data_IF_158513373822
#
_entry.id   IF_158513373822
#
_cell.length_a   1.000
_cell.length_b   1.000
_cell.length_c   1.000
_cell.angle_alpha   90.00
_cell.angle_beta   90.00
_cell.angle_gamma   90.00
#
_symmetry.space_group_name_H-M   'P 1'
#
loop_
_entity.id
_entity.type
_entity.pdbx_description
1 polymer ?
#
# COMPACT_ATOMS: atom_id res chain seq x y z
N UNK A 1 5.49 -28.19 1.15
CA UNK A 1 5.69 -28.21 2.66
C UNK A 1 4.11 -27.49 3.16
N UNK A 2 3.60 -27.13 4.06
CA UNK A 2 2.73 -26.91 4.35
C UNK A 2 3.55 -25.98 6.10
N UNK A 3 3.71 -25.61 6.11
CA UNK A 3 4.24 -24.58 7.28
C UNK A 3 3.38 -24.26 8.20
N UNK A 4 3.14 -25.19 9.10
CA UNK A 4 2.38 -24.90 10.40
C UNK A 4 2.75 -23.94 11.88
N UNK A 5 2.10 -23.72 11.89
CA UNK A 5 1.94 -22.63 12.96
C UNK A 5 2.79 -21.13 12.84
N UNK A 6 2.89 -20.82 11.29
CA UNK A 6 3.31 -19.75 10.56
C UNK A 6 1.80 -18.56 10.30
N UNK A 7 1.96 -17.45 10.49
CA UNK A 7 0.78 -16.54 10.01
C UNK A 7 0.42 -17.11 8.02
N UNK A 8 -0.78 -16.20 7.43
CA UNK A 8 -0.72 -16.43 6.68
C UNK A 8 -1.03 -15.46 5.40
N UNK A 9 -1.64 -14.66 4.36
CA UNK A 9 -1.68 -13.89 3.91
C UNK A 9 -2.77 -14.10 3.02
N UNK A 10 -4.13 -13.39 3.69
CA UNK A 10 -5.43 -13.12 2.85
C UNK A 10 -5.34 -12.08 1.80
N UNK A 11 -5.91 -12.30 0.56
CA UNK A 11 -5.86 -11.51 0.07
C UNK A 11 -6.99 -10.59 0.09
N UNK A 12 -6.55 -8.71 0.53
CA UNK A 12 -7.86 -8.20 1.14
C UNK A 12 -8.07 -7.00 0.07
N UNK A 13 -7.10 -6.23 -0.60
CA UNK A 13 -7.43 -4.71 -1.20
C UNK A 13 -6.71 -4.70 -2.21
N UNK A 14 -6.75 -4.13 -3.08
CA UNK A 14 -6.31 -3.35 -4.30
C UNK A 14 -5.71 -1.88 -4.12
N UNK A 15 -4.78 -1.10 -3.74
CA UNK A 15 -4.69 0.77 -3.78
C UNK A 15 -4.28 0.57 -5.23
N UNK A 16 -4.33 1.35 -5.86
CA UNK A 16 -4.20 2.64 -7.34
C UNK A 16 -4.06 3.96 -6.72
N UNK A 17 -3.04 4.60 -6.71
CA UNK A 17 -2.33 6.03 -6.12
C UNK A 17 -2.08 6.52 -7.42
N UNK A 18 -2.42 7.79 -7.70
CA UNK A 18 -1.72 8.75 -8.95
C UNK A 18 -1.27 9.64 -8.13
N UNK A 19 0.23 9.86 -8.65
CA UNK A 19 1.27 10.97 -7.50
C UNK A 19 1.85 11.82 -8.45
N UNK A 20 1.49 13.23 -7.60
CA UNK A 20 2.42 14.46 -8.27
C UNK A 20 4.22 14.11 -8.10
N UNK A 21 4.80 15.00 -9.03
CA UNK A 21 6.15 15.40 -8.58
C UNK A 21 6.79 15.19 -7.78
N UNK A 22 8.20 14.60 -7.21
CA UNK A 22 8.56 14.70 -6.24
C UNK A 22 8.71 16.16 -5.48
N UNK A 23 8.35 16.50 -4.39
CA UNK A 23 9.01 17.71 -3.70
C UNK A 23 10.21 17.50 -3.18
N UNK A 24 11.36 17.92 -3.53
CA UNK A 24 12.85 17.96 -2.82
C UNK A 24 12.45 18.72 -1.67
N UNK A 25 12.93 17.59 -0.24
CA UNK A 25 13.34 18.49 1.15
C UNK A 25 14.76 18.80 1.44
N UNK A 26 15.02 17.21 1.10
CA UNK A 26 16.85 17.32 1.46
C UNK A 26 17.18 16.65 0.25
N UNK A 27 18.76 16.16 -0.03
CA UNK A 27 19.08 15.23 -0.84
C UNK A 27 18.42 14.00 -0.71
N UNK A 28 18.11 13.19 0.72
CA UNK A 28 17.41 12.27 1.22
C UNK A 28 15.96 12.05 1.69
N UNK A 29 15.48 13.26 1.21
CA UNK A 29 14.18 13.17 1.94
C UNK A 29 13.19 13.80 0.54
N UNK A 30 12.19 13.13 0.03
CA UNK A 30 11.30 13.91 -0.98
C UNK A 30 9.99 13.68 0.27
N UNK A 31 9.61 14.66 -0.39
CA UNK A 31 7.60 14.24 0.09
C UNK A 31 7.14 14.04 -1.60
N UNK A 32 5.74 12.97 -1.81
CA UNK A 32 5.30 12.68 -2.90
C UNK A 32 4.11 13.10 -2.81
N UNK A 33 3.41 14.08 -3.35
CA UNK A 33 1.82 14.23 -3.07
C UNK A 33 1.04 13.33 -3.60
N UNK A 34 -0.14 12.92 -3.34
CA UNK A 34 -1.13 12.30 -4.03
C UNK A 34 -2.03 13.32 -5.09
N UNK A 35 -1.93 12.86 -6.55
CA UNK A 35 -2.97 13.59 -6.88
C UNK A 35 -4.55 13.46 -6.59
N UNK A 36 -5.00 14.84 -5.87
CA UNK A 36 -6.13 14.22 -5.12
C UNK A 36 -7.54 13.63 -6.24
N UNK A 37 -8.20 13.14 -4.88
CA UNK A 37 -9.33 12.13 -6.06
C UNK A 37 -8.88 10.91 -7.28
N UNK A 38 -7.49 10.90 -7.39
CA UNK A 38 -7.03 10.32 -8.27
C UNK A 38 -6.23 9.19 -7.91
N UNK A 39 -6.98 8.32 -6.69
CA UNK A 39 -6.63 7.03 -6.56
C UNK A 39 -7.78 6.45 -5.64
N UNK A 40 -7.90 4.96 -5.71
CA UNK A 40 -8.75 4.15 -5.11
C UNK A 40 -8.53 3.14 -4.37
N UNK A 41 -9.17 2.62 -3.15
CA UNK A 41 -8.74 1.60 -2.18
C UNK A 41 -9.94 0.75 -2.73
N UNK A 42 -9.84 -0.87 -3.27
CA UNK A 42 -10.92 -1.69 -3.43
C UNK A 42 -10.78 -2.90 -3.09
N UNK A 43 -11.74 -3.58 -2.25
CA UNK A 43 -11.77 -5.05 -1.78
C UNK A 43 -11.74 -6.01 -3.28
N UNK A 44 -10.48 -6.68 -2.53
CA UNK A 44 -10.41 -7.99 -3.63
C UNK A 44 -11.59 -8.87 -3.65
N UNK A 45 -11.77 -9.91 -4.92
CA UNK A 45 -12.89 -10.05 -5.04
C UNK A 45 -13.15 -11.66 -3.60
N UNK A 46 -14.04 -12.22 -3.35
CA UNK A 46 -14.16 -12.78 -1.61
C UNK A 46 -13.25 -12.34 -0.82
N UNK A 47 -12.85 -10.96 -0.14
CA UNK A 47 -12.56 -10.48 0.47
C UNK A 47 -13.81 -10.48 1.53
N UNK A 48 -13.92 -10.67 2.58
CA UNK A 48 -14.92 -10.67 3.54
C UNK A 48 -15.83 -9.36 4.02
N UNK A 49 -15.13 -8.16 4.24
CA UNK A 49 -15.46 -6.88 4.12
C UNK A 49 -15.30 -6.24 2.75
N UNK A 50 -16.62 -5.72 2.12
CA UNK A 50 -16.87 -4.87 0.72
C UNK A 50 -16.40 -3.31 1.05
N UNK A 51 -15.02 -3.16 0.55
CA UNK A 51 -14.85 -1.40 0.69
C UNK A 51 -14.52 -1.32 -1.19
N UNK A 52 -15.19 -0.24 -1.14
CA UNK A 52 -14.70 1.10 -2.33
C UNK A 52 -14.51 2.36 -1.78
N UNK A 53 -13.34 3.21 -1.63
CA UNK A 53 -12.65 4.29 -1.15
C UNK A 53 -12.19 4.53 -2.54
N UNK A 54 -12.19 6.27 -2.61
CA UNK A 54 -11.15 7.57 -3.42
C UNK A 54 -10.19 7.83 -2.26
N UNK A 55 -8.97 8.54 -2.45
CA UNK A 55 -8.31 8.98 -1.66
C UNK A 55 -8.83 10.32 -1.99
N UNK A 56 -8.69 10.98 -0.70
CA UNK A 56 -8.97 12.56 -1.19
C UNK A 56 -7.35 13.66 -0.73
N UNK A 57 -7.09 13.39 -0.50
CA UNK A 57 -5.19 13.54 -0.08
C UNK A 57 -4.24 12.88 0.77
N UNK A 58 -3.51 12.98 0.48
CA UNK A 58 -2.43 12.28 1.15
C UNK A 58 -0.86 12.82 0.89
N UNK A 59 0.23 11.97 1.14
CA UNK A 59 1.98 12.40 0.94
C UNK A 59 2.36 10.61 1.64
N UNK A 60 3.65 10.41 0.80
CA UNK A 60 4.59 10.28 0.74
C UNK A 60 5.87 10.76 1.20
N UNK A 61 6.82 10.16 2.54
CA UNK A 61 7.65 10.65 2.74
C UNK A 61 8.87 9.97 2.28
N UNK A 62 9.29 9.83 1.16
CA UNK A 62 10.47 8.70 0.72
C UNK A 62 11.60 9.45 1.42
N UNK A 63 12.25 8.43 2.24
CA UNK A 63 13.59 8.39 2.78
C UNK A 63 14.60 7.28 2.20
N UNK A 64 15.85 8.09 1.40
CA UNK A 64 17.27 7.37 1.26
C UNK A 64 17.83 7.20 2.51
N UNK A 65 18.53 5.75 2.57
CA UNK A 65 19.21 5.29 3.67
C UNK A 65 20.90 5.92 2.72
N UNK A 66 21.47 6.15 4.50
CA UNK A 66 22.52 6.66 3.74
C UNK A 66 23.74 6.05 2.33
N UNK A 67 23.52 4.55 2.37
CA UNK A 67 24.07 3.72 2.23
C UNK A 67 23.45 3.78 0.14
N UNK A 68 22.43 3.89 0.00
CA UNK A 68 21.16 4.15 -1.52
C UNK A 68 20.61 2.97 -1.55
N UNK A 69 20.80 1.98 -0.98
CA UNK A 69 20.19 0.52 -1.12
C UNK A 69 18.95 0.84 -0.66
N UNK A 70 18.36 1.12 0.10
CA UNK A 70 16.76 1.19 0.59
C UNK A 70 16.76 2.60 0.94
N UNK A 71 15.07 2.85 0.57
CA UNK A 71 14.34 3.63 1.05
C UNK A 71 13.69 3.29 1.65
N UNK A 72 13.14 4.34 2.66
CA UNK A 72 11.92 4.24 3.63
C UNK A 72 10.77 4.86 3.57
N UNK A 73 9.25 4.11 3.34
CA UNK A 73 8.22 5.12 3.16
C UNK A 73 7.24 5.41 4.70
N UNK A 74 7.45 6.56 4.04
CA UNK A 74 6.30 7.23 5.44
C UNK A 74 4.96 7.95 4.71
N UNK A 75 3.63 6.90 4.59
CA UNK A 75 2.01 7.76 4.12
C UNK A 75 1.32 8.01 5.66
N UNK A 76 1.22 8.60 4.44
CA UNK A 76 -0.61 9.11 6.05
C UNK A 76 -1.41 9.75 4.20
N UNK A 77 -2.77 9.13 4.67
CA UNK A 77 -3.87 9.53 3.82
C UNK A 77 -4.63 9.44 4.14
N UNK A 78 -6.27 10.04 3.70
CA UNK A 78 -7.98 10.04 3.98
C UNK A 78 -8.42 9.61 2.59
N UNK A 79 -9.11 8.78 2.98
CA UNK A 79 -10.28 8.00 2.05
C UNK A 79 -11.87 8.10 2.26
N UNK A 80 -12.49 8.21 1.63
CA UNK A 80 -13.34 8.50 1.48
C UNK A 80 -14.70 7.17 1.07
N UNK A 81 -15.24 6.22 1.14
CA UNK A 81 -15.64 5.34 1.20
C UNK A 81 -17.21 5.73 0.05
N UNK A 82 -18.29 4.85 -0.50
CA UNK A 82 -19.44 5.17 -1.07
C UNK A 82 -20.21 5.66 -0.56
N UNK A 83 -20.39 5.12 0.69
CA UNK A 83 -21.06 6.08 2.10
C UNK A 83 -20.89 7.04 2.77
N UNK A 84 -19.87 7.58 2.01
CA UNK A 84 -19.54 8.88 2.58
C UNK A 84 -18.91 9.42 3.87
N UNK A 85 -18.51 7.90 4.75
CA UNK A 85 -17.37 7.92 5.61
C UNK A 85 -15.85 7.91 5.15
N UNK A 86 -15.50 8.32 6.54
CA UNK A 86 -13.94 8.68 6.47
C UNK A 86 -12.89 7.64 7.10
N UNK A 87 -12.26 7.31 6.20
CA UNK A 87 -10.89 6.45 6.87
C UNK A 87 -9.36 7.09 6.94
N UNK A 88 -8.67 7.04 7.73
CA UNK A 88 -7.31 7.41 7.66
C UNK A 88 -6.95 5.87 6.91
N UNK A 89 -6.03 6.34 6.29
CA UNK A 89 -5.10 5.26 5.15
C UNK A 89 -3.44 5.78 6.24
N UNK A 90 -2.53 4.76 6.55
CA UNK A 90 -1.53 4.96 6.52
C UNK A 90 -0.39 3.59 6.52
N UNK A 91 0.33 4.07 6.19
CA UNK A 91 1.78 3.26 5.75
C UNK A 91 3.17 3.00 5.89
N UNK A 92 4.15 2.28 6.89
CA UNK A 92 5.40 2.50 6.52
C UNK A 92 5.94 1.22 6.23
N UNK A 93 7.10 1.59 5.29
CA UNK A 93 7.74 0.46 4.42
C UNK A 93 8.96 0.51 3.80
N UNK A 94 9.34 -0.37 2.82
CA UNK A 94 10.90 -0.42 2.40
C UNK A 94 10.40 -0.66 1.27
N UNK A 95 11.46 0.01 0.36
CA UNK A 95 12.15 -0.07 -1.26
C UNK A 95 13.26 -0.57 -1.36
N UNK A 96 13.56 -1.40 -2.19
CA UNK A 96 15.00 -2.04 -2.57
C UNK A 96 15.62 -1.27 -3.76
N UNK A 97 16.42 -0.62 -3.72
CA UNK A 97 16.87 0.28 -4.93
C UNK A 97 17.94 -0.09 -6.07
N UNK A 98 18.10 -1.42 -5.74
CA UNK A 98 18.62 -2.24 -6.28
C UNK A 98 18.12 -2.91 -7.60
N UNK A 99 16.12 -2.90 -8.13
CA UNK A 99 15.22 -3.56 -8.35
C UNK A 99 15.00 -2.27 -9.36
N UNK A 100 13.91 -2.39 -10.04
CA UNK A 100 12.83 -1.38 -11.33
C UNK A 100 12.48 -0.60 -10.35
N UNK A 101 12.14 -0.82 -9.34
CA UNK A 101 11.57 0.33 -8.53
C UNK A 101 12.61 1.33 -7.86
N UNK A 102 13.92 0.94 -7.90
CA UNK A 102 15.13 2.43 -7.95
C UNK A 102 15.48 3.38 -9.09
N UNK A 103 14.85 2.50 -10.60
CA UNK A 103 15.05 3.31 -11.28
C UNK A 103 13.95 4.21 -11.56
N UNK A 104 12.85 4.12 -11.45
CA UNK A 104 11.48 4.99 -11.04
C UNK A 104 11.91 5.76 -9.90
N UNK A 105 12.40 5.77 -8.67
CA UNK A 105 12.93 6.62 -7.68
C UNK A 105 13.85 7.61 -8.28
N UNK A 106 14.41 7.03 -8.99
CA UNK A 106 15.50 8.21 -9.54
C UNK A 106 15.07 9.26 -10.55
N UNK A 107 14.43 8.77 -11.29
CA UNK A 107 13.83 9.68 -12.46
C UNK A 107 14.83 9.08 -13.48
N UNK A 108 14.65 7.80 -14.19
CA UNK A 108 15.81 7.28 -14.80
C UNK A 108 14.78 7.33 -16.14
N UNK A 109 15.26 7.81 -17.13
CA UNK A 109 13.95 8.13 -18.47
C UNK A 109 13.75 6.32 -19.44
N UNK A 110 14.78 5.58 -18.91
CA UNK A 110 13.94 4.33 -19.41
C UNK A 110 13.07 3.43 -18.17
N UNK A 111 12.78 3.91 -17.09
CA UNK A 111 11.92 3.76 -16.20
C UNK A 111 10.48 2.79 -16.88
N UNK A 112 10.15 1.78 -16.28
CA UNK A 112 9.01 1.41 -17.27
C UNK A 112 7.90 0.86 -15.40
N UNK A 113 6.70 0.45 -16.30
CA UNK A 113 6.40 0.04 -15.10
C UNK A 113 6.77 -1.52 -14.22
N UNK A 114 7.13 -1.82 -13.20
CA UNK A 114 7.63 -2.69 -12.30
C UNK A 114 6.95 -3.56 -12.33
N UNK A 115 7.48 -4.69 -11.37
CA UNK A 115 6.94 -6.14 -11.03
C UNK A 115 6.46 -5.77 -9.44
N UNK A 116 6.14 -6.78 -8.67
CA UNK A 116 6.24 -7.20 -7.17
C UNK A 116 7.10 -7.88 -6.51
N UNK A 117 7.43 -7.24 -5.66
CA UNK A 117 8.12 -7.66 -4.93
C UNK A 117 9.51 -6.98 -4.11
N UNK A 118 9.91 -5.95 -4.33
CA UNK A 118 11.13 -5.19 -3.87
C UNK A 118 10.54 -4.08 -2.83
N UNK A 119 8.55 -3.89 -3.10
CA UNK A 119 8.47 -2.89 -2.19
C UNK A 119 7.51 -3.69 -1.23
N UNK A 120 7.27 -3.30 -0.33
CA UNK A 120 6.35 -3.67 1.33
C UNK A 120 6.26 -2.88 2.01
N UNK A 121 4.95 -3.01 2.83
CA UNK A 121 4.54 -1.57 3.37
C UNK A 121 3.91 -2.55 4.42
N UNK A 122 3.55 -1.77 5.87
CA UNK A 122 2.76 -2.32 6.80
C UNK A 122 1.71 -1.18 6.79
N UNK A 123 -0.01 -1.73 7.00
CA UNK A 123 -1.10 -0.64 6.43
C UNK A 123 -1.56 -0.89 8.00
N UNK A 124 -1.71 0.62 8.29
CA UNK A 124 -2.86 1.32 9.00
C UNK A 124 -3.93 1.44 8.50
N UNK A 125 -4.97 1.26 8.76
CA UNK A 125 -6.68 1.79 9.27
C UNK A 125 -7.01 2.62 10.46
N UNK A 126 -7.66 3.70 10.20
CA UNK A 126 -8.29 3.95 11.41
C UNK A 126 -9.79 4.83 11.04
N UNK A 127 -10.70 4.37 11.56
CA UNK A 127 -12.08 5.30 11.24
C UNK A 127 -13.38 4.94 12.52
N UNK A 128 -14.24 5.39 12.56
CA UNK A 128 -15.28 5.14 13.89
C UNK A 128 -16.59 4.98 12.82
N UNK A 129 -16.57 5.04 11.31
CA UNK A 129 -17.90 3.98 10.64
C UNK A 129 -18.13 2.63 11.32
N UNK A 130 -19.26 2.51 11.50
CA UNK A 130 -19.68 1.29 12.44
C UNK A 130 -19.31 0.22 11.62
N UNK A 131 -19.66 0.21 10.12
CA UNK A 131 -19.46 -0.91 9.21
C UNK A 131 -18.49 -1.01 8.84
N UNK A 132 -16.88 -0.24 8.90
CA UNK A 132 -15.88 -0.70 8.37
C UNK A 132 -14.69 -0.69 9.74
N UNK A 133 -15.62 -0.97 11.05
CA UNK A 133 -14.56 -0.95 12.49
C UNK A 133 -13.85 -2.20 12.09
N UNK A 134 -14.28 -3.57 11.60
CA UNK A 134 -13.64 -4.46 11.04
C UNK A 134 -12.19 -4.49 10.61
N UNK A 135 -11.74 -3.21 9.64
CA UNK A 135 -10.30 -3.02 9.56
C UNK A 135 -9.62 -2.44 10.33
N UNK A 136 -9.78 -1.68 11.53
CA UNK A 136 -8.80 -1.95 12.56
C UNK A 136 -8.60 -2.40 13.24
N UNK A 137 -9.22 -4.00 13.07
CA UNK A 137 -8.72 -4.43 14.46
C UNK A 137 -8.00 -5.95 13.75
N UNK A 138 -7.19 -5.27 12.62
CA UNK A 138 -6.76 -6.25 11.69
C UNK A 138 -5.70 -5.70 11.23
N UNK A 139 -4.37 -7.05 11.02
CA UNK A 139 -3.09 -6.37 10.37
C UNK A 139 -3.31 -6.59 9.06
N UNK A 140 -2.41 -5.60 8.28
CA UNK A 140 -2.16 -5.90 7.30
C UNK A 140 -0.54 -5.36 6.77
N UNK A 141 -0.54 -6.23 5.99
CA UNK A 141 0.86 -6.24 4.90
C UNK A 141 0.48 -6.18 3.18
N UNK A 142 1.43 -5.13 2.65
CA UNK A 142 1.35 -5.01 0.83
C UNK A 142 2.87 -5.03 0.32
N UNK A 143 2.82 -5.67 -1.35
CA UNK A 143 3.52 -5.49 -1.68
C UNK A 143 2.99 -4.50 -2.96
N UNK A 144 4.42 -3.45 -3.20
CA UNK A 144 4.26 -2.40 -4.20
C UNK A 144 4.61 -2.64 -5.41
N UNK A 145 4.26 -1.86 -6.43
CA UNK A 145 4.69 -1.74 -7.89
C UNK A 145 4.26 -0.01 -8.37
N UNK A 146 5.13 0.73 -9.14
CA UNK A 146 4.62 1.60 -10.27
C UNK A 146 4.18 1.56 -11.54
N UNK A 147 3.38 1.73 -11.90
CA UNK A 147 2.82 1.58 -13.21
C UNK A 147 2.85 3.13 -13.53
N UNK A 148 3.71 3.10 -14.97
CA UNK A 148 4.12 3.82 -15.57
C UNK A 148 3.19 3.93 -17.27
N UNK A 149 2.69 4.47 -17.88
CA UNK A 149 2.31 4.68 -18.81
C UNK A 149 2.58 6.44 -19.28
N UNK A 150 2.74 6.38 -20.51
CA UNK A 150 3.12 7.67 -20.95
C UNK A 150 1.76 8.52 -20.95
N UNK A 151 1.92 9.75 -21.09
CA UNK A 151 1.29 10.85 -20.47
C UNK A 151 0.45 10.63 -19.87
N UNK A 152 0.40 9.79 -18.75
CA UNK A 152 -0.12 10.15 -17.26
C UNK A 152 0.69 9.58 -16.31
N UNK A 153 0.21 10.40 -15.04
CA UNK A 153 0.68 10.52 -13.46
C UNK A 153 1.17 8.90 -13.67
N UNK A 154 2.04 8.83 -12.40
CA UNK A 154 2.64 8.10 -12.33
C UNK A 154 1.82 7.16 -11.41
N UNK A 155 1.33 5.97 -11.21
CA UNK A 155 0.14 5.38 -10.28
C UNK A 155 1.09 4.45 -9.26
N UNK A 156 1.53 4.28 -7.80
CA UNK A 156 1.57 3.75 -6.94
C UNK A 156 0.95 2.29 -6.85
N UNK A 157 0.88 1.37 -7.29
CA UNK A 157 0.01 -0.13 -6.59
C UNK A 157 0.25 -1.14 -5.56
N UNK A 158 -1.03 -1.05 -4.43
CA UNK A 158 -0.79 -2.14 -3.79
C UNK A 158 -1.53 -2.78 -4.23
N UNK A 159 -0.74 -4.46 -3.67
CA UNK A 159 -1.49 -5.50 -3.12
C UNK A 159 -1.36 -5.87 -1.66
N UNK A 160 -2.80 -5.60 -1.18
CA UNK A 160 -2.76 -5.74 0.28
C UNK A 160 -3.59 -6.77 0.55
N UNK A 161 -2.74 -7.36 1.66
CA UNK A 161 -3.19 -8.88 2.30
C UNK A 161 -3.43 -8.42 3.98
N UNK A 162 -4.76 -9.22 4.35
CA UNK A 162 -5.00 -9.21 5.73
C UNK A 162 -3.77 -10.14 6.34
N UNK A 163 -2.99 -10.23 7.43
CA UNK A 163 -2.51 -11.13 8.33
C UNK A 163 -3.29 -11.93 8.95
N UNK A 164 -3.26 -13.25 8.41
CA UNK A 164 -4.28 -14.25 9.45
C UNK A 164 -3.61 -15.38 10.06
N UNK A 165 -4.29 -16.44 10.72
CA UNK A 165 -3.80 -17.91 11.01
C UNK A 165 -4.26 -18.70 10.23
N UNK A 166 -3.87 -20.21 9.91
CA UNK A 166 -4.69 -21.19 9.18
C UNK A 166 -5.94 -21.63 10.30
N UNK A 167 -7.10 -21.78 10.76
CA UNK A 167 -8.20 -22.30 11.71
C UNK A 167 -7.76 -23.50 11.80
N UNK A 168 -6.83 -23.89 12.14
CA UNK A 168 -6.99 -25.26 12.87
C UNK A 168 -8.29 -25.16 13.57
N UNK A 169 -9.54 -25.97 12.59
CA UNK A 169 -10.66 -26.98 13.34
C UNK A 169 -9.98 -27.91 13.85
N UNK A 170 -10.49 -27.96 15.19
CA UNK A 170 -10.16 -29.11 16.14
C UNK A 170 -10.65 -30.45 15.69
N UNK A 171 -10.13 -31.17 15.78
CA UNK A 171 -11.06 -32.27 15.64
C UNK A 171 -11.80 -32.54 16.60
N UNK A 172 -13.45 -32.02 16.40
CA UNK A 172 -14.47 -32.19 17.20
C UNK A 172 -13.79 -34.03 17.33
N UNK A 173 -13.61 -34.86 18.42
CA UNK A 173 -13.49 -35.87 18.58
C UNK A 173 -15.05 -36.02 19.03
N UNK A 174 -15.34 -37.18 18.02
CA UNK A 174 -16.66 -37.98 18.36
C UNK A 174 -16.87 -38.77 19.54
#
# INVERSE_FOLDING_TARGET
MKLTNFPILIPAFTAQIAINDPLVITSNLLNIPFLPKAGTLVSEPGYELPLEATFIHGSDFIRRDPDGQWVKLEVTSVARDTSGSLLRFSYNGVVNMAGDEGKVIRGDTNATTTGFGNAFVQIRFETDAPGLKLLQDKLYVGSGRFVIEEDRPVIVEYKISEVSAQCNKGSKND
#
